data_IF_822152537613
#
_entry.id   IF_822152537613
#
_cell.length_a   1.000
_cell.length_b   1.000
_cell.length_c   1.000
_cell.angle_alpha   90.00
_cell.angle_beta   90.00
_cell.angle_gamma   90.00
#
_symmetry.space_group_name_H-M   'P 1'
#
loop_
_entity.id
_entity.type
_entity.pdbx_description
1 polymer ?
#
# COMPACT_ATOMS: atom_id res chain seq x y z
N UNK A 1 -18.14 18.91 33.86
CA UNK A 1 -17.67 19.51 32.84
C UNK A 1 -16.80 18.15 32.48
N UNK A 2 -16.11 16.95 33.30
CA UNK A 2 -15.24 16.27 32.73
C UNK A 2 -15.67 15.15 32.29
N UNK A 3 -17.07 14.94 32.48
CA UNK A 3 -17.49 13.56 31.54
C UNK A 3 -17.71 14.16 30.09
N UNK A 4 -18.50 15.28 29.65
CA UNK A 4 -18.91 16.06 29.03
C UNK A 4 -17.52 15.77 27.44
N UNK A 5 -16.47 16.04 28.38
CA UNK A 5 -15.03 16.51 27.81
C UNK A 5 -14.78 14.55 27.47
N UNK A 6 -14.80 13.88 27.60
CA UNK A 6 -14.57 12.36 28.13
C UNK A 6 -15.51 11.53 26.51
N UNK A 7 -16.94 11.83 26.61
CA UNK A 7 -17.56 11.53 25.94
C UNK A 7 -17.43 11.95 24.01
N UNK A 8 -17.08 13.30 24.22
CA UNK A 8 -16.53 13.82 22.60
C UNK A 8 -15.24 13.32 22.40
N UNK A 9 -14.08 13.28 23.08
CA UNK A 9 -12.82 12.39 22.31
C UNK A 9 -13.34 11.15 22.00
N UNK A 10 -14.41 10.25 22.81
CA UNK A 10 -14.75 9.16 22.53
C UNK A 10 -15.19 8.52 21.74
N UNK A 11 -16.48 9.57 21.04
CA UNK A 11 -16.92 10.00 19.83
C UNK A 11 -16.21 10.62 18.58
N UNK A 12 -14.98 11.06 18.81
CA UNK A 12 -14.08 11.38 17.98
C UNK A 12 -13.30 10.25 17.79
N UNK A 13 -12.85 9.20 18.12
CA UNK A 13 -11.78 8.22 17.97
C UNK A 13 -12.77 7.13 17.51
N UNK A 14 -14.35 7.30 18.13
CA UNK A 14 -15.45 6.05 17.06
C UNK A 14 -15.01 6.54 15.59
N UNK A 15 -15.36 8.18 15.18
CA UNK A 15 -15.48 8.41 13.82
C UNK A 15 -14.46 7.84 13.01
N UNK A 16 -13.26 8.38 13.44
CA UNK A 16 -11.95 8.16 13.11
C UNK A 16 -12.03 6.15 12.97
N UNK A 17 -12.33 5.51 13.66
CA UNK A 17 -12.50 4.40 13.53
C UNK A 17 -13.62 3.84 12.33
N UNK A 18 -14.75 4.02 12.48
CA UNK A 18 -15.74 3.93 11.43
C UNK A 18 -14.73 4.67 9.61
N UNK A 19 -14.24 5.98 9.55
CA UNK A 19 -13.56 6.37 8.89
C UNK A 19 -12.19 5.30 8.43
N UNK A 20 -11.91 5.06 8.73
CA UNK A 20 -10.55 4.07 8.87
C UNK A 20 -11.04 2.66 8.20
N UNK A 21 -11.95 2.31 8.66
CA UNK A 21 -12.73 0.87 8.35
C UNK A 21 -13.28 0.70 7.04
N UNK A 22 -14.26 1.73 6.83
CA UNK A 22 -13.92 2.38 5.27
C UNK A 22 -13.37 2.15 4.31
N UNK A 23 -12.20 3.24 4.52
CA UNK A 23 -11.22 3.30 3.84
C UNK A 23 -10.75 1.79 3.23
N UNK A 24 -10.23 0.93 4.34
CA UNK A 24 -9.45 0.02 4.45
C UNK A 24 -10.90 -1.22 3.61
N UNK A 25 -11.78 -1.06 3.89
CA UNK A 25 -12.89 -1.58 2.94
C UNK A 25 -13.18 -1.49 1.65
N UNK A 26 -13.25 -0.11 1.07
CA UNK A 26 -12.78 0.48 -0.27
C UNK A 26 -11.42 -0.30 -0.98
N UNK A 27 -10.24 0.22 -0.24
CA UNK A 27 -9.29 0.21 -0.71
C UNK A 27 -8.94 -1.49 -0.43
N UNK A 28 -9.62 -2.52 0.17
CA UNK A 28 -9.21 -4.56 0.05
C UNK A 28 -10.66 -4.58 -1.18
N UNK A 29 -11.49 -3.74 -1.53
CA UNK A 29 -13.09 -4.37 -1.82
C UNK A 29 -12.37 -5.18 -3.39
N UNK A 30 -11.41 -4.86 -3.76
CA UNK A 30 -11.37 -5.36 -5.06
C UNK A 30 -9.76 -6.05 -5.43
N UNK A 31 -9.08 -6.49 -3.99
CA UNK A 31 -8.04 -7.47 -3.88
C UNK A 31 -8.08 -8.66 -3.50
N UNK A 32 -7.64 -9.21 -4.43
CA UNK A 32 -7.49 -10.47 -4.19
C UNK A 32 -6.65 -11.54 -3.61
N UNK A 33 -6.40 -12.03 -2.89
CA UNK A 33 -5.11 -13.00 -2.60
C UNK A 33 -4.93 -13.66 -3.81
N UNK A 34 -3.93 -13.42 -4.36
CA UNK A 34 -3.33 -14.57 -5.75
C UNK A 34 -2.51 -15.23 -5.52
N UNK A 35 -3.40 -16.71 -5.24
CA UNK A 35 -2.90 -18.28 -4.03
C UNK A 35 -2.78 -18.99 -6.13
N UNK A 36 -1.24 -17.95 -6.82
CA UNK A 36 -0.92 -19.17 -7.81
C UNK A 36 -0.10 -19.98 -7.06
N UNK A 37 -0.11 -21.59 -7.67
CA UNK A 37 0.45 -22.60 -7.60
C UNK A 37 2.01 -22.50 -8.39
N UNK A 38 2.48 -23.63 -8.14
CA UNK A 38 3.55 -24.04 -8.28
C UNK A 38 3.43 -24.78 -9.94
N UNK A 39 3.58 -24.63 -11.00
CA UNK A 39 2.68 -25.42 -11.93
C UNK A 39 1.88 -24.10 -13.09
N UNK A 40 1.10 -23.32 -12.06
CA UNK A 40 -0.12 -22.49 -13.08
C UNK A 40 0.59 -21.96 -13.77
N UNK A 41 0.01 -21.27 -14.75
CA UNK A 41 0.21 -20.40 -16.08
C UNK A 41 -0.11 -19.19 -16.18
N UNK A 42 0.94 -18.02 -15.64
CA UNK A 42 0.56 -16.31 -15.49
C UNK A 42 0.94 -16.07 -16.79
N UNK A 43 -0.21 -14.72 -16.88
CA UNK A 43 0.64 -13.37 -18.23
C UNK A 43 1.40 -12.41 -16.88
N UNK A 44 2.44 -12.23 -18.04
CA UNK A 44 3.90 -11.06 -17.14
C UNK A 44 3.15 -9.55 -17.62
N UNK A 45 3.01 -9.01 -17.53
CA UNK A 45 3.03 -7.41 -17.57
C UNK A 45 4.29 -6.97 -18.14
N UNK A 46 4.43 -6.95 -19.10
CA UNK A 46 5.07 -5.65 -19.53
C UNK A 46 5.68 -4.64 -19.02
N UNK A 47 6.64 -3.89 -18.84
CA UNK A 47 6.67 -2.58 -19.06
C UNK A 47 7.57 -2.58 -19.76
N UNK A 48 7.32 -1.48 -20.80
CA UNK A 48 8.46 -1.52 -21.82
C UNK A 48 9.66 -0.63 -21.94
N UNK A 49 9.71 0.28 -20.67
CA UNK A 49 10.75 0.93 -20.28
C UNK A 49 11.79 0.23 -19.73
N UNK A 50 11.60 -1.34 -19.35
CA UNK A 50 12.72 -2.13 -18.49
C UNK A 50 13.23 -2.98 -19.96
N UNK A 51 12.46 -3.33 -20.95
CA UNK A 51 12.82 -3.99 -21.92
C UNK A 51 13.51 -3.70 -23.53
N UNK A 52 14.86 -3.19 -23.19
CA UNK A 52 15.79 -2.90 -24.08
C UNK A 52 15.12 -3.13 -25.91
N UNK A 53 14.92 -4.22 -26.11
CA UNK A 53 13.92 -4.51 -27.51
C UNK A 53 12.95 -3.52 -27.94
N UNK A 54 12.23 -3.27 -26.35
CA UNK A 54 11.03 -2.72 -27.35
C UNK A 54 11.56 -0.74 -27.06
N UNK A 55 12.55 -0.28 -26.70
CA UNK A 55 13.11 1.57 -27.15
C UNK A 55 13.00 1.27 -28.24
N UNK A 56 12.16 2.39 -28.72
CA UNK A 56 11.60 2.70 -30.10
C UNK A 56 10.50 2.48 -30.92
N UNK A 57 9.52 1.23 -30.13
CA UNK A 57 8.64 0.92 -30.90
C UNK A 57 7.17 1.97 -29.92
N UNK A 58 6.65 2.25 -30.65
CA UNK A 58 5.48 2.64 -30.17
C UNK A 58 4.39 2.07 -28.96
N UNK A 59 4.55 2.66 -28.08
CA UNK A 59 3.88 2.13 -26.57
C UNK A 59 2.65 1.87 -26.80
N UNK A 60 1.78 2.25 -28.27
CA UNK A 60 -0.02 1.73 -28.26
C UNK A 60 0.07 0.28 -28.83
N UNK A 61 1.43 0.44 -29.50
CA UNK A 61 1.74 -1.01 -30.49
C UNK A 61 2.38 -1.97 -29.50
N UNK A 62 2.98 -2.06 -28.61
CA UNK A 62 3.06 -2.89 -27.80
C UNK A 62 2.35 -3.44 -26.38
N UNK A 63 2.17 -5.08 -27.02
CA UNK A 63 1.73 -6.06 -26.25
C UNK A 63 1.93 -5.56 -24.27
N UNK A 64 0.64 -5.80 -23.61
CA UNK A 64 0.61 -4.69 -22.28
C UNK A 64 1.20 -6.18 -21.29
N UNK A 65 0.62 -7.63 -22.06
CA UNK A 65 0.74 -8.85 -21.49
C UNK A 65 1.09 -9.87 -22.21
N UNK A 66 2.56 -10.24 -21.55
CA UNK A 66 3.14 -11.65 -22.52
C UNK A 66 2.78 -13.22 -22.00
N UNK A 67 2.41 -14.17 -22.90
CA UNK A 67 2.53 -15.37 -23.10
C UNK A 67 2.40 -16.03 -21.37
N UNK A 68 1.73 -16.97 -21.40
CA UNK A 68 0.99 -17.71 -20.56
C UNK A 68 2.42 -18.61 -19.61
N UNK A 69 2.98 -18.07 -18.92
CA UNK A 69 4.45 -18.79 -18.57
C UNK A 69 3.99 -19.41 -17.19
N UNK A 70 4.73 -20.47 -17.09
CA UNK A 70 4.74 -21.51 -16.14
C UNK A 70 5.89 -21.07 -14.87
N UNK A 71 4.73 -21.07 -13.55
CA UNK A 71 5.49 -21.30 -12.25
C UNK A 71 6.22 -22.51 -11.78
N UNK A 72 7.70 -22.11 -11.81
CA UNK A 72 8.78 -22.89 -11.65
C UNK A 72 9.03 -23.19 -10.17
N UNK A 73 9.06 -21.88 -9.58
CA UNK A 73 9.10 -21.90 -7.75
C UNK A 73 8.19 -20.54 -7.50
N UNK A 74 8.36 -20.97 -5.86
CA UNK A 74 8.18 -19.79 -4.59
C UNK A 74 9.42 -19.22 -4.27
N UNK A 75 9.36 -17.99 -4.87
CA UNK A 75 10.78 -17.25 -4.01
C UNK A 75 10.41 -16.45 -2.56
N UNK A 76 8.92 -16.09 -2.30
CA UNK A 76 8.25 -15.21 -1.60
C UNK A 76 7.10 -15.23 -1.40
N UNK A 77 6.40 -14.63 -0.75
CA UNK A 77 4.90 -14.63 -0.10
C UNK A 77 4.21 -14.56 -1.30
N UNK A 78 4.45 -13.49 -2.22
CA UNK A 78 3.96 -12.94 -3.27
C UNK A 78 4.93 -12.96 -4.93
N UNK A 79 5.66 -13.56 -4.42
CA UNK A 79 7.07 -13.66 -5.59
C UNK A 79 7.37 -15.17 -6.04
N UNK A 80 7.06 -15.33 -7.51
CA UNK A 80 7.47 -16.68 -7.90
C UNK A 80 8.11 -16.57 -9.40
N UNK A 81 8.83 -17.56 -9.22
CA UNK A 81 9.87 -18.01 -10.72
C UNK A 81 9.39 -18.34 -11.65
N UNK A 82 9.39 -17.63 -12.70
CA UNK A 82 8.91 -18.34 -13.48
C UNK A 82 9.67 -18.81 -14.72
N UNK A 83 9.24 -19.65 -15.59
CA UNK A 83 10.02 -20.33 -17.07
C UNK A 83 9.83 -19.41 -18.08
N UNK A 84 10.64 -17.99 -18.26
CA UNK A 84 10.75 -17.35 -19.18
C UNK A 84 11.68 -17.10 -20.32
N UNK A 85 11.01 -17.00 -21.38
CA UNK A 85 12.26 -16.81 -22.60
C UNK A 85 13.37 -15.93 -22.66
N UNK A 86 14.56 -16.25 -23.03
CA UNK A 86 15.79 -15.82 -22.88
C UNK A 86 15.76 -14.07 -23.05
N UNK A 87 14.65 -13.62 -24.40
CA UNK A 87 14.42 -12.05 -24.56
C UNK A 87 13.57 -11.89 -23.88
N UNK A 88 13.17 -12.00 -22.58
CA UNK A 88 11.94 -11.53 -21.84
C UNK A 88 12.86 -11.53 -20.52
N UNK A 89 14.56 -11.68 -20.19
CA UNK A 89 14.91 -11.66 -19.04
C UNK A 89 15.47 -10.11 -18.78
N UNK A 90 14.94 -9.80 -17.93
CA UNK A 90 15.63 -8.35 -17.56
C UNK A 90 16.76 -8.87 -16.70
N UNK A 91 17.52 -9.20 -16.69
CA UNK A 91 18.51 -9.00 -16.05
C UNK A 91 18.41 -10.86 -14.57
N UNK A 92 19.96 -10.73 -14.52
CA UNK A 92 20.02 -12.13 -13.68
C UNK A 92 19.30 -11.61 -12.22
N UNK A 93 18.49 -12.27 -11.21
CA UNK A 93 18.29 -12.30 -10.08
C UNK A 93 19.47 -11.82 -9.12
N UNK A 94 19.80 -11.06 -8.68
CA UNK A 94 21.04 -10.80 -8.08
C UNK A 94 21.17 -11.66 -6.88
N UNK A 95 22.39 -12.45 -6.42
CA UNK A 95 22.06 -13.14 -5.14
C UNK A 95 21.92 -11.92 -3.97
N UNK A 96 21.02 -12.75 -3.12
CA UNK A 96 19.76 -12.43 -1.87
C UNK A 96 20.89 -11.73 -1.00
N UNK A 97 21.29 -10.39 -1.27
CA UNK A 97 21.68 -9.12 -0.35
C UNK A 97 20.70 -9.09 1.42
N UNK A 98 21.56 -9.48 1.96
CA UNK A 98 20.51 -9.62 3.32
C UNK A 98 20.07 -7.58 3.80
N UNK A 99 20.79 -7.08 3.21
CA UNK A 99 20.77 -5.71 3.23
C UNK A 99 19.82 -5.15 2.33
N UNK A 100 19.52 -5.63 1.44
CA UNK A 100 18.41 -5.23 0.83
C UNK A 100 16.82 -5.14 0.95
N UNK A 101 16.93 -4.30 1.87
CA UNK A 101 15.82 -3.76 2.50
C UNK A 101 15.52 -2.98 3.91
N UNK A 102 16.99 -2.64 4.45
CA UNK A 102 17.44 -1.66 5.16
C UNK A 102 16.68 -0.56 4.67
N UNK A 103 16.01 0.16 4.42
CA UNK A 103 15.62 0.97 4.17
C UNK A 103 16.17 2.38 5.40
N UNK A 104 17.03 3.24 5.37
CA UNK A 104 17.02 4.70 6.39
C UNK A 104 15.96 5.60 5.91
N UNK A 105 15.36 5.02 5.39
CA UNK A 105 14.18 6.15 5.16
C UNK A 105 12.93 5.58 6.21
N UNK A 106 13.03 7.38 7.26
CA UNK A 106 12.15 7.61 7.92
C UNK A 106 10.87 6.29 8.07
N UNK A 107 10.25 5.56 8.80
CA UNK A 107 9.01 4.90 8.77
C UNK A 107 7.90 5.78 9.12
N UNK A 108 6.74 5.81 8.43
CA UNK A 108 5.63 6.78 8.25
C UNK A 108 4.67 5.68 9.11
N UNK A 109 5.08 5.03 10.41
CA UNK A 109 4.15 5.19 11.46
C UNK A 109 3.37 5.96 12.12
N UNK A 110 2.46 6.59 11.82
CA UNK A 110 1.87 7.28 12.37
C UNK A 110 0.95 6.05 13.47
N UNK A 111 2.02 6.56 14.72
CA UNK A 111 1.46 5.66 16.37
C UNK A 111 0.13 6.22 16.46
N UNK A 112 -0.55 5.23 17.25
CA UNK A 112 -2.00 5.22 17.77
C UNK A 112 -1.56 6.94 18.89
N UNK A 113 -0.65 6.81 19.72
CA UNK A 113 -0.49 8.32 20.55
C UNK A 113 -0.46 9.21 20.12
N UNK A 114 0.04 9.15 18.44
CA UNK A 114 0.50 10.55 17.66
C UNK A 114 -1.13 10.79 17.07
N UNK A 115 -1.88 10.07 16.58
CA UNK A 115 -3.31 10.43 16.81
C UNK A 115 -4.37 10.48 17.52
N UNK A 116 -3.86 10.58 19.00
CA UNK A 116 -4.65 10.73 19.74
C UNK A 116 -4.29 11.91 20.40
N UNK A 117 -3.32 12.51 20.44
CA UNK A 117 -2.41 14.09 20.59
C UNK A 117 -3.09 14.85 19.90
N UNK A 118 -3.40 14.43 18.56
CA UNK A 118 -4.04 15.45 17.49
C UNK A 118 -5.23 15.84 17.41
N UNK A 119 -6.25 14.75 18.16
CA UNK A 119 -7.58 14.12 18.46
C UNK A 119 -7.60 15.64 19.51
N UNK A 120 -6.88 15.40 20.80
CA UNK A 120 -6.77 16.34 21.72
C UNK A 120 -6.55 17.32 21.50
N UNK A 121 -5.83 17.80 20.59
CA UNK A 121 -5.36 19.12 20.26
C UNK A 121 -6.59 19.93 19.60
N UNK A 122 -7.30 19.03 18.28
CA UNK A 122 -8.64 19.64 17.71
C UNK A 122 -9.68 19.89 18.92
N UNK A 123 -10.27 18.98 19.74
CA UNK A 123 -10.72 19.33 20.81
C UNK A 123 -10.80 20.15 21.68
N UNK A 124 -9.23 20.40 21.96
CA UNK A 124 -9.20 21.48 22.88
C UNK A 124 -9.40 23.00 22.14
N UNK A 125 -8.78 23.29 20.78
CA UNK A 125 -8.94 24.32 20.15
C UNK A 125 -10.46 24.57 19.63
N UNK A 126 -11.00 23.42 19.51
CA UNK A 126 -13.29 24.34 19.19
C UNK A 126 -13.73 24.89 20.45
N UNK A 127 -13.28 24.07 21.63
CA UNK A 127 -13.56 24.17 23.40
C UNK A 127 -12.87 25.62 23.77
N UNK A 128 -11.85 26.35 23.11
CA UNK A 128 -11.28 27.10 23.34
C UNK A 128 -11.70 28.83 22.41
N UNK A 129 -12.28 28.29 21.63
CA UNK A 129 -13.39 29.45 20.35
C UNK A 129 -14.63 29.61 20.75
N UNK A 130 -15.46 27.88 21.71
CA UNK A 130 -16.49 28.68 21.87
C UNK A 130 -16.73 29.06 22.96
N UNK A 131 -15.89 29.22 24.41
CA UNK A 131 -15.39 29.61 25.56
C UNK A 131 -15.27 31.58 25.21
N UNK A 132 -14.86 31.88 24.43
CA UNK A 132 -13.94 33.38 23.76
C UNK A 132 -15.70 33.23 23.15
N UNK A 133 -16.67 32.92 22.29
CA UNK A 133 -18.13 33.63 21.81
C UNK A 133 -19.31 34.03 22.75
N UNK A 134 -19.05 32.71 24.28
CA UNK A 134 -19.66 33.29 25.36
C UNK A 134 -19.68 34.78 26.27
N UNK A 135 -19.16 35.06 25.86
CA UNK A 135 -18.28 36.23 26.62
C UNK A 135 -18.70 37.79 25.89
N UNK A 136 -19.55 37.84 24.71
CA UNK A 136 -20.21 38.85 24.32
C UNK A 136 -21.42 39.16 24.68
#
# INVERSE_FOLDING_TARGET
MAKAREEQVDMARSYLDKAARKMKQFADRKRHPVNNRIGDKVMVKLNPRQFKSLRGVNQSLIQRYEGPFKITGKVGKVSFKLDMPHHLKINPVDKDDAERGQSSRAQIFITPSAIDKKIEAIIDHQWSEAKVGAIQ
#
